data_IF_826581320340
#
_entry.id   IF_826581320340
#
_cell.length_a   1.000
_cell.length_b   1.000
_cell.length_c   1.000
_cell.angle_alpha   90.00
_cell.angle_beta   90.00
_cell.angle_gamma   90.00
#
_symmetry.space_group_name_H-M   'P 1'
#
loop_
_entity.id
_entity.type
_entity.pdbx_description
1 polymer ?
#
# COMPACT_ATOMS: atom_id res chain seq x y z
N UNK A 1 -18.44 -20.48 73.00
CA UNK A 1 -18.99 -19.48 72.16
C UNK A 1 -18.37 -18.50 72.01
N UNK A 2 -17.35 -18.06 70.81
CA UNK A 2 -18.00 -17.46 70.11
C UNK A 2 -17.49 -17.63 68.75
N UNK A 3 -17.33 -17.29 67.40
CA UNK A 3 -16.73 -17.02 66.26
C UNK A 3 -17.35 -15.99 65.75
N UNK A 4 -17.47 -14.51 65.93
CA UNK A 4 -18.05 -13.27 64.41
C UNK A 4 -17.18 -13.31 63.14
N UNK A 5 -18.14 -13.50 62.63
CA UNK A 5 -17.68 -13.62 61.15
C UNK A 5 -17.28 -12.37 60.59
N UNK A 6 -15.87 -12.20 59.89
CA UNK A 6 -16.14 -10.31 59.75
C UNK A 6 -15.73 -10.72 58.05
N UNK A 7 -16.55 -10.48 57.70
CA UNK A 7 -17.10 -10.42 55.70
C UNK A 7 -16.20 -9.32 55.67
N UNK A 8 -15.08 -9.14 54.64
CA UNK A 8 -14.47 -8.02 54.46
C UNK A 8 -14.95 -7.70 52.82
N UNK A 9 -15.99 -6.56 52.51
CA UNK A 9 -16.48 -7.08 51.17
C UNK A 9 -15.25 -5.74 50.46
N UNK A 10 -14.29 -6.72 49.65
CA UNK A 10 -13.45 -5.94 48.88
C UNK A 10 -14.44 -5.27 47.53
N UNK A 11 -14.73 -3.62 47.81
CA UNK A 11 -15.09 -3.31 46.47
C UNK A 11 -13.59 -2.80 44.79
N UNK A 12 -14.17 -4.00 44.08
CA UNK A 12 -13.41 -3.93 42.96
C UNK A 12 -13.90 -2.49 41.78
N UNK A 13 -13.03 -1.66 41.69
CA UNK A 13 -13.64 -0.25 41.16
C UNK A 13 -12.75 -0.77 39.65
N UNK A 14 -13.68 -1.46 38.88
CA UNK A 14 -13.30 -1.56 37.48
C UNK A 14 -13.62 -0.07 36.67
N UNK A 15 -12.69 0.57 36.54
CA UNK A 15 -12.34 1.57 35.81
C UNK A 15 -12.18 1.63 34.42
N UNK A 16 -13.89 2.52 33.99
CA UNK A 16 -13.68 1.77 32.32
C UNK A 16 -12.51 3.00 31.80
N UNK A 17 -11.63 1.74 31.10
CA UNK A 17 -10.75 1.87 30.45
C UNK A 17 -11.65 2.90 29.00
N UNK A 18 -11.65 4.04 28.98
CA UNK A 18 -12.18 4.93 27.18
C UNK A 18 -10.52 4.62 26.35
N UNK A 19 -10.68 3.69 25.91
CA UNK A 19 -10.26 3.66 24.67
C UNK A 19 -10.51 4.56 23.79
N UNK A 20 -9.56 5.46 23.69
CA UNK A 20 -9.62 6.55 22.72
C UNK A 20 -9.26 6.35 21.28
N UNK A 21 -10.25 5.59 20.56
CA UNK A 21 -9.44 5.26 19.52
C UNK A 21 -9.47 6.39 18.42
N UNK A 22 -8.62 7.50 19.03
CA UNK A 22 -8.13 8.56 17.89
C UNK A 22 -8.34 7.84 16.17
N UNK A 23 -8.88 8.48 15.47
CA UNK A 23 -8.62 7.87 14.21
C UNK A 23 -7.43 8.41 13.10
N UNK A 24 -6.17 8.38 13.98
CA UNK A 24 -5.23 8.51 13.30
C UNK A 24 -5.46 8.83 11.43
N UNK A 25 -5.99 10.07 11.44
CA UNK A 25 -5.39 10.12 9.92
C UNK A 25 -4.14 9.93 8.91
N UNK A 26 -3.63 9.20 8.79
CA UNK A 26 -2.19 8.65 8.06
C UNK A 26 -2.32 9.40 6.73
N UNK A 27 -1.20 10.44 6.50
CA UNK A 27 -0.80 10.56 4.59
C UNK A 27 -0.29 9.63 4.63
N UNK A 28 -0.49 9.24 3.61
CA UNK A 28 0.52 8.57 3.05
C UNK A 28 2.00 9.12 2.53
N UNK A 29 3.66 8.85 2.66
CA UNK A 29 4.51 9.31 2.11
C UNK A 29 4.63 9.75 0.41
N UNK A 30 5.48 10.27 0.54
CA UNK A 30 5.38 10.96 -0.52
C UNK A 30 6.08 9.74 -2.11
N UNK A 31 5.54 8.67 -2.32
CA UNK A 31 5.80 7.99 -3.64
C UNK A 31 5.48 8.13 -5.23
N UNK A 32 5.88 7.58 -6.02
CA UNK A 32 5.75 7.38 -7.31
C UNK A 32 5.59 6.05 -7.68
N UNK A 33 4.68 6.16 -8.65
CA UNK A 33 4.62 4.90 -9.34
C UNK A 33 5.83 4.88 -10.81
N UNK A 34 6.19 4.39 -11.51
CA UNK A 34 7.56 4.63 -12.64
C UNK A 34 7.19 3.35 -13.46
N UNK A 35 6.61 3.33 -14.59
CA UNK A 35 6.61 2.46 -15.54
C UNK A 35 7.72 2.93 -16.67
N UNK A 36 8.65 1.64 -17.16
CA UNK A 36 9.39 1.48 -17.92
C UNK A 36 9.05 0.71 -19.50
N UNK A 37 9.19 1.45 -20.15
CA UNK A 37 9.26 0.48 -21.41
C UNK A 37 10.71 -0.40 -21.81
N UNK A 38 10.78 -1.48 -21.53
CA UNK A 38 11.80 -2.07 -21.21
C UNK A 38 12.58 -2.36 -20.86
N UNK A 39 13.68 -2.45 -20.47
CA UNK A 39 14.68 -2.65 -19.32
C UNK A 39 14.33 -1.10 -18.22
N UNK A 40 15.08 -1.24 -17.30
CA UNK A 40 15.34 0.31 -16.65
C UNK A 40 15.66 0.81 -17.19
N UNK A 41 15.84 2.31 -17.70
CA UNK A 41 17.21 3.23 -18.05
C UNK A 41 16.88 3.22 -19.11
N UNK A 42 15.88 2.73 -20.18
CA UNK A 42 15.79 2.60 -21.25
C UNK A 42 15.02 4.40 -22.03
N UNK A 43 14.88 5.06 -21.31
CA UNK A 43 14.65 6.62 -21.48
C UNK A 43 12.92 6.91 -21.70
N UNK A 44 12.43 5.67 -21.78
CA UNK A 44 11.25 6.00 -22.04
C UNK A 44 10.10 5.52 -20.83
N UNK A 45 9.58 6.43 -19.96
CA UNK A 45 8.90 6.42 -18.46
C UNK A 45 7.81 7.57 -18.59
N UNK A 46 7.05 6.41 -18.10
CA UNK A 46 5.40 7.40 -17.31
C UNK A 46 5.88 7.38 -15.77
N UNK A 47 5.19 8.27 -14.99
CA UNK A 47 5.24 8.47 -13.40
C UNK A 47 4.10 9.17 -13.19
N UNK A 48 3.71 9.10 -12.05
CA UNK A 48 2.43 9.24 -11.20
C UNK A 48 3.00 9.13 -9.73
N UNK A 49 2.57 10.11 -9.34
CA UNK A 49 2.75 10.29 -7.32
C UNK A 49 1.54 9.52 -7.25
N UNK A 50 1.63 8.56 -5.83
CA UNK A 50 0.77 7.84 -5.00
C UNK A 50 -0.17 8.64 -3.98
N UNK A 51 -1.19 8.52 -4.16
CA UNK A 51 -2.05 9.10 -3.13
C UNK A 51 -2.85 7.69 -2.80
N UNK A 52 -4.15 8.22 -2.08
CA UNK A 52 -4.55 7.34 -1.23
C UNK A 52 -5.43 6.04 -2.38
N UNK A 53 -5.57 6.34 -3.48
CA UNK A 53 -5.80 5.49 -4.52
C UNK A 53 -5.21 5.94 -6.24
N UNK A 54 -5.32 5.83 -7.41
CA UNK A 54 -5.18 6.16 -8.40
C UNK A 54 -4.97 4.88 -9.58
N UNK A 55 -4.71 5.22 -10.76
CA UNK A 55 -4.74 4.93 -12.11
C UNK A 55 -3.39 5.46 -12.34
N UNK A 56 -2.60 4.39 -13.44
CA UNK A 56 -1.76 4.93 -14.23
C UNK A 56 -1.79 4.04 -15.58
N UNK A 57 -2.13 4.46 -17.24
CA UNK A 57 -2.13 3.81 -18.22
C UNK A 57 -0.41 4.24 -19.05
N UNK A 58 -0.27 3.12 -19.21
CA UNK A 58 1.26 3.29 -20.25
C UNK A 58 1.44 2.55 -20.59
N UNK A 59 2.59 2.14 -21.84
CA UNK A 59 3.16 1.07 -22.78
C UNK A 59 3.34 1.77 -24.02
N UNK A 60 3.49 0.83 -24.45
CA UNK A 60 3.12 1.13 -26.23
C UNK A 60 2.55 0.36 -26.61
N UNK A 61 2.27 0.56 -28.08
CA UNK A 61 0.94 0.10 -28.65
C UNK A 61 1.02 -1.47 -28.75
N UNK A 62 0.26 -2.62 -28.44
CA UNK A 62 -0.26 -3.51 -27.81
C UNK A 62 0.54 -4.51 -26.61
N UNK A 63 1.29 -3.34 -26.23
CA UNK A 63 1.79 -3.86 -24.73
C UNK A 63 1.25 -2.86 -23.61
N UNK A 64 0.30 -2.17 -23.35
CA UNK A 64 -0.45 -0.87 -22.75
C UNK A 64 -0.53 -2.03 -21.36
N UNK A 65 -0.03 -1.18 -20.43
CA UNK A 65 -0.25 -1.44 -18.73
C UNK A 65 -1.41 -0.36 -18.25
N UNK A 66 -2.39 -0.91 -17.34
CA UNK A 66 -3.17 -0.27 -16.59
C UNK A 66 -3.05 -1.03 -14.98
N UNK A 67 -2.28 0.12 -14.39
CA UNK A 67 -1.91 -0.02 -13.17
C UNK A 67 -2.95 0.61 -12.08
N UNK A 68 -3.57 0.18 -11.27
CA UNK A 68 -4.55 0.71 -9.96
C UNK A 68 -3.67 0.44 -9.13
N UNK A 69 -3.69 1.43 -7.84
CA UNK A 69 -3.35 1.32 -6.68
C UNK A 69 -4.29 1.88 -5.64
N UNK A 70 -4.45 1.32 -4.03
CA UNK A 70 -5.23 1.75 -3.04
C UNK A 70 -3.93 1.69 -2.09
N UNK A 71 -4.00 2.74 -1.20
CA UNK A 71 -3.36 2.85 0.24
C UNK A 71 -3.87 2.03 1.30
N UNK A 72 -3.43 0.91 1.92
CA UNK A 72 -4.18 0.13 2.81
C UNK A 72 -3.97 0.93 3.97
N UNK A 73 -2.74 1.53 4.74
CA UNK A 73 -2.88 2.16 5.71
C UNK A 73 -1.03 1.41 5.97
N UNK A 74 -0.91 1.85 7.37
CA UNK A 74 0.92 1.70 7.86
C UNK A 74 0.68 0.29 8.90
N UNK A 75 2.00 -0.22 8.35
CA UNK A 75 2.32 -1.23 8.69
C UNK A 75 3.59 -0.88 9.22
N UNK A 76 4.32 -1.13 10.88
CA UNK A 76 5.40 -0.85 11.02
C UNK A 76 6.01 0.31 11.02
N UNK A 77 5.43 1.35 10.50
CA UNK A 77 5.63 2.65 9.79
C UNK A 77 5.80 2.79 8.48
N UNK A 78 5.91 1.60 8.00
CA UNK A 78 5.53 1.92 5.97
C UNK A 78 4.42 1.81 5.86
N UNK A 79 4.30 2.72 4.50
CA UNK A 79 2.86 3.00 4.01
C UNK A 79 2.58 1.43 3.36
N UNK A 80 1.37 1.03 3.30
CA UNK A 80 0.91 -0.41 2.59
C UNK A 80 0.26 -0.10 1.47
N UNK A 81 0.73 -0.42 0.49
CA UNK A 81 -0.32 -0.19 -0.53
C UNK A 81 -0.65 -2.11 -1.54
N UNK A 82 -1.39 -1.98 -2.68
CA UNK A 82 -2.36 -2.69 -3.06
C UNK A 82 -1.98 -2.47 -4.12
N UNK A 83 -1.62 -3.29 -5.10
CA UNK A 83 -1.20 -3.13 -6.53
C UNK A 83 -1.69 -4.00 -7.72
N UNK A 84 -2.88 -3.13 -8.94
CA UNK A 84 -3.24 -4.11 -9.91
C UNK A 84 -2.65 -3.55 -10.89
N UNK A 85 -2.40 -5.07 -12.03
CA UNK A 85 -1.44 -4.47 -13.56
C UNK A 85 -2.51 -5.28 -14.31
N UNK A 86 -3.01 -4.82 -14.91
CA UNK A 86 -3.83 -5.28 -16.40
C UNK A 86 -3.07 -5.23 -17.43
N UNK A 87 -2.76 -6.39 -17.83
CA UNK A 87 -2.10 -6.42 -19.17
C UNK A 87 -1.79 -7.75 -20.20
N UNK A 88 -1.68 -7.34 -21.25
CA UNK A 88 -1.87 -6.05 -22.19
C UNK A 88 -3.33 -5.71 -22.16
N UNK A 89 -3.61 -4.34 -21.90
CA UNK A 89 -4.87 -4.10 -21.64
C UNK A 89 -5.83 -4.29 -23.03
N UNK A 90 -5.07 -3.93 -24.24
CA UNK A 90 -5.60 -3.64 -25.34
C UNK A 90 -6.16 -5.37 -25.84
N UNK A 91 -5.77 -6.49 -25.46
CA UNK A 91 -5.79 -7.52 -25.70
C UNK A 91 -7.01 -8.60 -25.15
N UNK A 92 -7.71 -9.18 -25.99
CA UNK A 92 -8.85 -10.25 -25.97
C UNK A 92 -8.54 -11.01 -24.76
N UNK A 93 -6.87 -11.65 -24.05
CA UNK A 93 -6.53 -12.27 -23.49
C UNK A 93 -5.78 -11.01 -22.54
N UNK A 94 -6.28 -10.48 -21.35
CA UNK A 94 -5.71 -9.67 -20.40
C UNK A 94 -6.05 -10.47 -19.16
N UNK A 95 -4.30 -10.23 -18.69
CA UNK A 95 -4.02 -11.06 -17.33
C UNK A 95 -3.89 -9.81 -16.36
N UNK A 96 -4.59 -10.11 -15.40
CA UNK A 96 -4.32 -9.84 -13.94
C UNK A 96 -3.30 -9.77 -13.00
N UNK A 97 -2.83 -9.08 -12.19
CA UNK A 97 -1.67 -9.33 -11.44
C UNK A 97 -1.70 -8.73 -9.90
N UNK A 98 -1.64 -8.94 -9.20
CA UNK A 98 -1.78 -8.19 -7.67
C UNK A 98 -0.94 -8.61 -7.24
N UNK A 99 -0.48 -7.25 -6.21
CA UNK A 99 0.70 -7.45 -5.12
C UNK A 99 0.45 -6.31 -4.28
N UNK A 100 0.39 -6.60 -2.90
CA UNK A 100 0.60 -5.68 -1.59
C UNK A 100 2.25 -5.47 -1.90
N UNK A 101 2.76 -4.02 -1.38
CA UNK A 101 3.72 -3.98 -0.96
C UNK A 101 4.12 -3.09 0.39
N UNK A 102 4.89 -2.74 0.86
CA UNK A 102 5.45 -2.29 2.08
C UNK A 102 6.37 -1.19 1.94
N UNK A 103 5.88 -0.03 1.62
CA UNK A 103 7.38 1.22 1.08
C UNK A 103 7.59 2.22 2.01
N UNK A 104 8.96 1.77 2.38
CA UNK A 104 9.95 2.71 3.51
C UNK A 104 10.45 3.49 2.51
N UNK A 105 10.20 4.36 1.58
CA UNK A 105 10.96 5.21 0.90
C UNK A 105 12.28 4.47 -0.66
N UNK A 106 12.68 3.19 -0.38
CA UNK A 106 13.39 2.30 -1.31
C UNK A 106 12.78 2.16 -2.69
N UNK A 107 13.07 2.17 -3.47
CA UNK A 107 12.84 1.11 -5.22
C UNK A 107 12.62 -0.14 -4.90
N UNK A 108 11.05 -0.59 -4.82
CA UNK A 108 10.69 -2.08 -5.05
C UNK A 108 9.89 -2.33 -6.41
N UNK A 109 10.26 -3.10 -7.16
CA UNK A 109 10.02 -3.49 -8.29
C UNK A 109 8.37 -4.18 -7.64
N UNK A 110 7.35 -3.55 -8.39
CA UNK A 110 6.07 -4.35 -8.64
C UNK A 110 5.65 -5.21 -9.55
N UNK A 111 5.87 -5.30 -11.27
CA UNK A 111 6.01 -6.20 -11.68
C UNK A 111 7.21 -5.75 -12.76
N UNK A 112 7.47 -6.92 -13.39
CA UNK A 112 8.74 -6.94 -14.63
C UNK A 112 8.62 -8.48 -15.46
N UNK A 113 8.07 -7.89 -17.11
CA UNK A 113 8.16 -8.47 -17.72
C UNK A 113 9.41 -8.07 -18.72
N UNK A 114 9.68 -8.75 -20.16
CA UNK A 114 10.22 -8.56 -21.25
C UNK A 114 9.86 -7.36 -21.54
N UNK A 115 8.18 -6.55 -21.97
CA UNK A 115 8.44 -5.67 -21.85
C UNK A 115 7.95 -4.33 -21.35
N UNK A 116 8.40 -4.54 -19.94
CA UNK A 116 7.52 -3.33 -19.01
C UNK A 116 8.58 -3.45 -17.50
N UNK A 117 9.05 -2.99 -17.08
CA UNK A 117 9.38 -3.19 -15.45
C UNK A 117 8.39 -1.36 -14.96
N UNK A 118 7.65 -2.23 -13.91
CA UNK A 118 6.85 -1.03 -13.09
C UNK A 118 7.69 -1.11 -11.46
N UNK A 119 7.84 -0.34 -10.89
CA UNK A 119 8.08 -0.04 -9.78
C UNK A 119 7.50 1.40 -8.81
N UNK A 120 7.32 1.23 -7.99
CA UNK A 120 7.30 2.05 -6.55
C UNK A 120 8.79 2.78 -6.13
N UNK A 121 8.97 3.99 -5.81
CA UNK A 121 9.70 4.73 -5.20
C UNK A 121 9.88 6.16 -4.75
N UNK A 122 10.53 6.84 -4.21
CA UNK A 122 10.51 8.01 -4.09
C UNK A 122 11.01 8.55 -4.99
N UNK A 123 9.94 9.95 -5.00
CA UNK A 123 10.33 11.33 -6.00
C UNK A 123 12.07 11.78 -6.17
N UNK A 124 12.85 12.09 -6.67
CA UNK A 124 13.78 12.05 -6.98
C UNK A 124 13.87 13.95 -6.55
N UNK A 125 15.01 14.28 -5.87
CA UNK A 125 14.34 16.10 -5.47
C UNK A 125 14.54 16.70 -6.81
#
# INVERSE_FOLDING_TARGET
MPARLHFLALLLLAAPHLGFTADVHVTPRRAQVICHNGKPGSGGHCRMGLGTSGKLICGIVGKVSEITWRFVGLRDGKDVYDFTRRFPLESENVATQIKQVEFAGERVILFEDKDQVIAVQSPKP
#
